data_IF_492031886199
#
_entry.id   IF_492031886199
#
_cell.length_a   1.000
_cell.length_b   1.000
_cell.length_c   1.000
_cell.angle_alpha   90.00
_cell.angle_beta   90.00
_cell.angle_gamma   90.00
#
_symmetry.space_group_name_H-M   'P 1'
#
loop_
_entity.id
_entity.type
_entity.pdbx_description
1 polymer ?
#
# COMPACT_ATOMS: atom_id res chain seq x y z
N UNK A 1 -16.80 35.94 48.31
CA UNK A 1 -17.43 35.72 47.43
C UNK A 1 -17.28 37.08 45.95
N UNK A 2 -16.78 37.81 46.15
CA UNK A 2 -16.40 38.98 45.29
C UNK A 2 -15.49 39.05 44.04
N UNK A 3 -14.55 37.56 43.70
CA UNK A 3 -13.27 37.79 43.03
C UNK A 3 -13.50 36.69 41.80
N UNK A 4 -14.83 36.21 41.76
CA UNK A 4 -15.50 35.08 40.44
C UNK A 4 -15.41 35.63 39.15
N UNK A 5 -16.12 37.26 39.81
CA UNK A 5 -16.46 37.81 38.63
C UNK A 5 -15.62 39.03 37.96
N UNK A 6 -14.67 38.98 38.10
CA UNK A 6 -13.64 39.72 37.57
C UNK A 6 -11.92 38.80 37.01
N UNK A 7 -12.36 37.45 36.64
CA UNK A 7 -12.02 36.41 36.12
C UNK A 7 -11.78 36.65 34.78
N UNK A 8 -12.10 37.83 34.03
CA UNK A 8 -12.64 37.62 32.42
C UNK A 8 -11.26 37.14 32.02
N UNK A 9 -9.97 37.56 32.53
CA UNK A 9 -8.57 36.76 32.13
C UNK A 9 -8.45 35.38 31.70
N UNK A 10 -9.02 34.54 32.20
CA UNK A 10 -9.36 33.08 32.26
C UNK A 10 -10.07 32.76 31.65
N UNK A 11 -11.09 32.90 31.06
CA UNK A 11 -12.31 32.84 29.90
C UNK A 11 -12.09 33.02 29.01
N UNK A 12 -10.88 34.39 28.84
CA UNK A 12 -10.46 34.89 27.51
C UNK A 12 -8.80 33.93 27.04
N UNK A 13 -8.07 33.85 27.84
CA UNK A 13 -7.20 32.48 27.74
C UNK A 13 -7.72 31.29 27.56
N UNK A 14 -8.92 31.06 27.95
CA UNK A 14 -9.30 29.44 27.64
C UNK A 14 -10.04 29.34 26.52
N UNK A 15 -10.69 30.88 25.93
CA UNK A 15 -11.43 30.39 24.50
C UNK A 15 -10.32 30.78 23.41
N UNK A 16 -9.03 31.15 23.19
CA UNK A 16 -7.94 31.17 22.97
C UNK A 16 -6.95 29.99 22.34
N UNK A 17 -7.20 28.95 23.37
CA UNK A 17 -6.56 28.03 23.55
C UNK A 17 -7.30 26.50 22.82
N UNK A 18 -8.99 26.93 23.28
CA UNK A 18 -9.49 25.68 22.64
C UNK A 18 -9.68 26.23 21.29
N UNK A 19 -9.54 27.79 20.76
CA UNK A 19 -9.51 27.82 19.34
C UNK A 19 -8.52 27.29 18.36
N UNK A 20 -7.06 27.51 19.32
CA UNK A 20 -5.72 26.46 18.71
C UNK A 20 -5.62 25.40 18.51
N UNK A 21 -5.95 24.56 19.87
CA UNK A 21 -6.37 23.21 20.22
C UNK A 21 -7.04 22.81 18.75
N UNK A 22 -8.24 23.36 18.35
CA UNK A 22 -9.66 22.74 17.23
C UNK A 22 -8.92 22.69 15.75
N UNK A 23 -8.05 23.80 15.89
CA UNK A 23 -7.19 24.12 14.19
C UNK A 23 -6.02 22.97 14.16
N UNK A 24 -5.48 22.54 15.34
CA UNK A 24 -4.51 21.48 15.62
C UNK A 24 -4.96 20.06 15.08
N UNK A 25 -6.30 19.86 15.89
CA UNK A 25 -6.86 18.89 15.68
C UNK A 25 -7.93 18.27 14.28
N UNK A 26 -7.82 19.82 13.66
CA UNK A 26 -8.39 19.67 12.46
C UNK A 26 -7.28 19.47 11.36
N UNK A 27 -6.05 19.83 11.50
CA UNK A 27 -4.90 19.73 11.32
C UNK A 27 -4.23 18.26 11.18
N UNK A 28 -4.08 17.78 12.27
CA UNK A 28 -3.69 16.62 12.12
C UNK A 28 -4.34 15.66 11.55
N UNK A 29 -5.57 15.45 11.62
CA UNK A 29 -6.75 14.50 10.97
C UNK A 29 -6.69 14.62 9.19
N UNK A 30 -6.43 15.78 8.43
CA UNK A 30 -6.07 16.59 7.26
C UNK A 30 -4.53 15.58 7.29
N UNK A 31 -3.59 15.28 8.15
CA UNK A 31 -2.42 14.88 8.09
C UNK A 31 -1.97 13.91 7.97
N UNK A 32 -2.75 12.88 9.22
CA UNK A 32 -3.10 11.71 9.55
C UNK A 32 -3.90 10.77 8.10
N UNK A 33 -4.53 11.66 7.17
CA UNK A 33 -5.38 11.13 6.56
C UNK A 33 -4.43 10.65 5.00
N UNK A 34 -3.99 11.73 4.58
CA UNK A 34 -2.65 12.02 3.55
C UNK A 34 -1.57 10.83 4.29
N UNK A 35 -1.29 11.00 5.29
CA UNK A 35 -0.12 9.73 5.59
C UNK A 35 -0.56 8.53 5.33
N UNK A 36 -2.07 8.02 5.38
CA UNK A 36 -2.61 6.62 5.52
C UNK A 36 -2.81 6.36 3.77
N UNK A 37 -3.10 7.58 2.63
CA UNK A 37 -3.58 7.36 1.44
C UNK A 37 -1.90 6.97 1.07
N UNK A 38 -0.82 8.03 1.43
CA UNK A 38 0.66 7.77 1.24
C UNK A 38 1.31 6.41 1.21
N UNK A 39 1.14 5.85 2.64
CA UNK A 39 1.53 4.48 2.78
C UNK A 39 0.67 3.78 2.27
N UNK A 40 -0.56 3.42 1.75
CA UNK A 40 -1.11 2.49 1.21
C UNK A 40 -0.69 2.54 -0.26
N UNK A 41 -0.68 3.88 -0.87
CA UNK A 41 -0.01 3.24 -2.31
C UNK A 41 1.48 3.02 -2.57
N UNK A 42 2.43 3.44 -1.73
CA UNK A 42 3.58 3.11 -1.46
C UNK A 42 3.92 1.40 -0.83
N UNK A 43 3.09 0.76 -0.67
CA UNK A 43 2.69 -0.75 -0.17
C UNK A 43 1.81 -1.56 -1.28
N UNK A 44 1.21 -0.50 -2.14
CA UNK A 44 0.77 -0.67 -3.62
C UNK A 44 1.73 -1.32 -4.75
N UNK A 45 2.69 0.08 -4.66
CA UNK A 45 3.87 -0.50 -5.22
C UNK A 45 4.97 -1.60 -5.45
N UNK A 46 5.19 -1.52 -3.89
CA UNK A 46 5.96 -2.55 -3.31
C UNK A 46 5.29 -4.11 -3.96
N UNK A 47 3.99 -3.94 -3.42
CA UNK A 47 3.21 -5.04 -3.78
C UNK A 47 3.55 -6.03 -5.65
N UNK A 48 3.13 -4.54 -6.49
CA UNK A 48 3.61 -5.14 -7.64
C UNK A 48 5.18 -4.80 -7.90
N UNK A 49 6.20 -4.14 -7.44
CA UNK A 49 7.44 -4.56 -7.28
C UNK A 49 7.65 -6.15 -7.38
N UNK A 50 6.86 -6.62 -6.16
CA UNK A 50 7.59 -7.95 -5.79
C UNK A 50 6.70 -9.23 -7.02
N UNK A 51 5.55 -9.12 -7.22
CA UNK A 51 5.27 -10.09 -8.56
C UNK A 51 5.53 -9.87 -9.92
N UNK A 52 6.28 -8.48 -10.56
CA UNK A 52 7.17 -8.16 -11.43
C UNK A 52 8.53 -8.87 -11.50
N UNK A 53 9.02 -9.55 -10.30
CA UNK A 53 10.53 -10.24 -10.16
C UNK A 53 9.84 -11.35 -11.19
N UNK A 54 11.31 -11.90 -12.08
CA UNK A 54 11.26 -13.40 -12.88
C UNK A 54 10.91 -14.30 -11.98
N UNK A 55 9.75 -14.53 -11.28
CA UNK A 55 9.56 -15.94 -10.75
C UNK A 55 9.85 -17.38 -11.74
N UNK A 56 10.15 -16.74 -12.95
CA UNK A 56 10.47 -18.17 -13.98
C UNK A 56 11.87 -18.89 -14.37
N UNK A 57 12.65 -18.73 -13.23
CA UNK A 57 14.07 -19.31 -13.44
C UNK A 57 13.99 -20.62 -12.99
N UNK A 58 14.16 -21.69 -14.03
CA UNK A 58 14.05 -23.04 -14.10
C UNK A 58 15.08 -23.47 -14.56
N UNK A 59 15.89 -24.87 -13.93
CA UNK A 59 16.83 -25.43 -14.71
C UNK A 59 16.33 -27.39 -14.56
N UNK A 60 16.94 -27.50 -15.44
CA UNK A 60 16.63 -29.08 -16.49
C UNK A 60 17.35 -29.78 -15.47
N UNK A 61 16.95 -31.18 -15.19
CA UNK A 61 17.33 -32.06 -14.84
C UNK A 61 18.45 -32.78 -15.35
N UNK A 62 19.30 -33.67 -15.68
CA UNK A 62 19.96 -34.87 -15.84
C UNK A 62 19.45 -36.37 -15.34
N UNK A 63 19.46 -37.06 -16.37
CA UNK A 63 19.59 -38.69 -16.45
C UNK A 63 20.55 -39.39 -17.05
N UNK A 64 20.82 -40.35 -16.72
CA UNK A 64 21.99 -41.62 -16.94
C UNK A 64 21.37 -42.67 -16.71
N UNK A 65 20.71 -43.17 -18.63
CA UNK A 65 20.66 -45.09 -18.26
C UNK A 65 21.44 -45.75 -19.10
N UNK A 66 21.90 -47.09 -19.04
CA UNK A 66 22.54 -48.11 -19.19
C UNK A 66 21.86 -48.52 -20.72
N UNK A 67 22.44 -48.05 -21.71
CA UNK A 67 21.56 -48.71 -22.91
C UNK A 67 21.25 -50.06 -23.08
N UNK A 68 22.17 -50.91 -21.85
CA UNK A 68 22.30 -52.32 -22.40
C UNK A 68 21.74 -53.21 -20.82
N UNK A 69 21.50 -52.43 -20.02
CA UNK A 69 21.43 -53.08 -19.06
C UNK A 69 19.37 -51.83 -17.93
N UNK A 70 19.53 -51.74 -18.97
CA UNK A 70 18.07 -50.48 -18.73
C UNK A 70 17.85 -50.11 -17.31
N UNK A 71 19.44 -50.45 -16.51
CA UNK A 71 19.28 -49.54 -15.26
C UNK A 71 19.91 -48.40 -15.32
N UNK A 72 18.99 -47.32 -14.57
CA UNK A 72 19.34 -46.15 -13.99
C UNK A 72 20.45 -45.75 -13.11
N UNK A 73 21.93 -45.02 -13.70
CA UNK A 73 22.93 -44.92 -13.48
C UNK A 73 23.12 -43.29 -12.06
N UNK A 74 22.56 -42.50 -12.84
CA UNK A 74 22.85 -41.35 -12.02
C UNK A 74 20.85 -40.52 -12.62
N UNK A 75 20.37 -39.78 -11.40
CA UNK A 75 19.18 -39.09 -11.98
C UNK A 75 19.45 -37.39 -11.14
N UNK A 76 18.98 -36.48 -11.66
CA UNK A 76 19.22 -35.37 -10.92
C UNK A 76 17.71 -34.61 -11.25
N UNK A 77 16.93 -34.37 -10.53
CA UNK A 77 15.88 -33.90 -11.04
C UNK A 77 16.02 -32.20 -10.65
N UNK A 78 15.28 -31.28 -11.97
CA UNK A 78 15.65 -30.08 -12.13
C UNK A 78 14.81 -29.56 -10.91
N UNK A 79 14.59 -28.07 -11.15
CA UNK A 79 13.39 -27.49 -10.74
C UNK A 79 13.33 -26.58 -11.44
N UNK A 80 11.69 -25.97 -11.58
CA UNK A 80 10.93 -24.58 -11.86
C UNK A 80 9.70 -24.02 -10.97
N UNK A 81 9.79 -23.12 -10.76
CA UNK A 81 8.50 -22.43 -10.11
C UNK A 81 7.45 -22.15 -11.42
N UNK A 82 6.61 -22.57 -11.27
CA UNK A 82 5.16 -22.41 -12.03
C UNK A 82 4.27 -21.63 -10.90
N UNK A 83 4.50 -20.55 -10.76
CA UNK A 83 2.38 -20.10 -10.22
C UNK A 83 1.30 -20.08 -11.64
N UNK A 84 0.10 -20.16 -10.72
CA UNK A 84 -0.77 -19.93 -11.60
C UNK A 84 -1.17 -18.84 -11.56
N UNK A 85 -1.14 -18.43 -12.76
CA UNK A 85 -1.82 -16.91 -13.35
C UNK A 85 -2.97 -16.92 -12.83
N UNK A 86 -3.12 -15.73 -12.42
CA UNK A 86 -4.73 -15.04 -11.05
C UNK A 86 -5.00 -14.11 -11.61
N UNK A 87 -5.99 -13.36 -11.15
CA UNK A 87 -6.64 -12.14 -11.40
C UNK A 87 -5.34 -10.76 -11.20
N UNK A 88 -4.93 -11.39 -10.67
CA UNK A 88 -3.63 -10.35 -10.23
C UNK A 88 -2.41 -9.91 -11.05
N UNK A 89 -2.31 -10.93 -11.95
CA UNK A 89 -1.17 -10.66 -13.26
C UNK A 89 -1.85 -10.39 -14.47
N UNK A 90 -3.06 -10.41 -14.60
CA UNK A 90 -3.77 -10.31 -15.79
C UNK A 90 -4.24 -9.25 -16.20
N UNK A 91 -5.01 -8.26 -15.21
CA UNK A 91 -5.61 -7.21 -14.54
C UNK A 91 -5.11 -6.26 -13.25
N UNK A 92 -5.69 -4.88 -13.41
CA UNK A 92 -5.50 -4.54 -12.22
C UNK A 92 -6.79 -4.45 -10.87
N UNK A 93 -7.09 -5.83 -10.72
CA UNK A 93 -8.28 -5.93 -9.91
C UNK A 93 -7.38 -5.96 -8.22
N UNK A 94 -6.02 -6.23 -8.24
CA UNK A 94 -5.66 -6.46 -7.27
C UNK A 94 -4.69 -5.33 -6.70
N UNK A 95 -4.73 -4.10 -7.16
CA UNK A 95 -4.52 -3.01 -6.95
C UNK A 95 -5.20 -2.34 -5.95
N UNK A 96 -4.58 -1.82 -4.82
CA UNK A 96 -5.47 -1.52 -3.86
C UNK A 96 -5.86 0.00 -3.68
N UNK A 97 -7.06 -0.09 -3.94
CA UNK A 97 -7.92 0.97 -4.17
C UNK A 97 -7.62 2.14 -3.11
N UNK A 98 -6.69 3.24 -2.96
CA UNK A 98 -5.95 3.80 -1.84
C UNK A 98 -6.44 5.24 -2.12
N UNK A 99 -7.64 5.44 -1.17
CA UNK A 99 -8.01 7.00 -1.40
C UNK A 99 -9.23 7.65 -2.39
N UNK A 100 -10.26 8.38 -1.64
CA UNK A 100 -11.03 8.86 -2.65
C UNK A 100 -10.54 9.51 -4.12
N UNK A 101 -10.84 8.82 -5.16
CA UNK A 101 -10.45 8.88 -6.40
C UNK A 101 -10.96 10.89 -6.72
N UNK A 102 -9.64 11.71 -6.80
CA UNK A 102 -9.73 12.99 -6.87
C UNK A 102 -10.96 13.47 -7.95
N UNK A 103 -12.10 13.87 -7.72
CA UNK A 103 -12.91 14.04 -8.79
C UNK A 103 -12.44 15.61 -8.67
N UNK A 104 -11.93 15.29 -9.73
CA UNK A 104 -11.19 16.99 -10.42
C UNK A 104 -13.23 17.44 -11.07
N UNK A 105 -13.39 18.47 -9.87
CA UNK A 105 -14.42 18.83 -11.01
C UNK A 105 -13.96 19.47 -12.15
N UNK A 106 -14.09 19.22 -13.02
CA UNK A 106 -13.73 19.64 -14.46
C UNK A 106 -14.65 21.04 -14.36
N UNK A 107 -13.84 22.34 -14.37
CA UNK A 107 -14.72 23.33 -14.25
C UNK A 107 -14.90 23.52 -15.88
N UNK A 108 -16.18 23.35 -16.06
CA UNK A 108 -16.55 23.48 -17.43
C UNK A 108 -16.75 24.91 -17.55
N UNK A 109 -15.72 25.58 -18.19
CA UNK A 109 -15.63 26.59 -19.08
C UNK A 109 -16.72 26.12 -20.12
N UNK A 110 -17.97 27.45 -20.02
CA UNK A 110 -18.79 27.92 -21.13
C UNK A 110 -19.65 28.43 -20.23
N UNK A 111 -20.11 29.27 -21.13
CA UNK A 111 -19.95 29.54 -22.47
C UNK A 111 -19.12 30.93 -23.27
#
# INVERSE_FOLDING_TARGET
MKNVWNDEAGFVISAELVLVLTIAVLAMIVGLSEVAVAVNTELNDISNAIGALNQSYAYTGFDSVSPISEKQKSSYSGSSFIDAVDDCDLNTTCDLVTGVTAVTASEATTP
#
